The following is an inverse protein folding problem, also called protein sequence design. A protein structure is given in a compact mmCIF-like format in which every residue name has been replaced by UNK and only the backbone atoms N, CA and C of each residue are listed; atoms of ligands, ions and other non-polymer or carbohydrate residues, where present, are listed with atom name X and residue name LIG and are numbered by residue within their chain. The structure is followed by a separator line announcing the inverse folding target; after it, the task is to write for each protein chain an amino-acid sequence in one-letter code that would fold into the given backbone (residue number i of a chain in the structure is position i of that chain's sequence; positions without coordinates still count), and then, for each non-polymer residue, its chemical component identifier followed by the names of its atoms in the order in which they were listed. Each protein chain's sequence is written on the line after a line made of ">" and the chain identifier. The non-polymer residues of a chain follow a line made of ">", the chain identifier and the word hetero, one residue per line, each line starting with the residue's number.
data_IF_319401146145
#
_entry.id   IF_319401146145
#
_cell.length_a   1.000
_cell.length_b   1.000
_cell.length_c   1.000
_cell.angle_alpha   90.00
_cell.angle_beta   90.00
_cell.angle_gamma   90.00
#
_symmetry.space_group_name_H-M   'P 1'
#
loop_
_entity.id
_entity.type
_entity.pdbx_description
1 polymer ?
#
# COMPACT_ATOMS: atom_id res chain seq x y z
N UNK A 1 19.41 28.06 39.96
CA UNK A 1 19.86 27.04 38.79
C UNK A 1 18.28 26.22 38.54
N UNK A 2 17.88 26.36 37.25
CA UNK A 2 16.36 25.42 36.87
C UNK A 2 17.01 24.31 36.27
N UNK A 3 16.28 22.89 36.85
CA UNK A 3 16.84 21.84 36.00
C UNK A 3 16.42 21.82 34.57
N UNK A 4 16.36 22.04 33.65
CA UNK A 4 15.77 21.73 32.41
C UNK A 4 15.38 20.13 32.14
N UNK A 5 14.06 20.10 31.81
CA UNK A 5 13.35 18.83 31.78
C UNK A 5 14.13 18.36 30.49
N UNK A 6 14.31 16.92 29.99
CA UNK A 6 14.64 16.55 29.22
C UNK A 6 13.30 16.09 28.16
N UNK A 7 13.15 16.85 27.11
CA UNK A 7 11.77 16.47 26.71
C UNK A 7 11.85 14.66 25.73
N UNK A 8 10.89 13.79 25.96
CA UNK A 8 11.15 12.53 25.75
C UNK A 8 11.09 12.55 24.03
N UNK A 9 12.08 12.87 23.04
CA UNK A 9 12.17 12.31 21.51
C UNK A 9 10.55 11.77 21.28
N UNK A 10 10.02 11.97 20.79
CA UNK A 10 8.57 10.92 20.29
C UNK A 10 9.02 10.35 19.27
N UNK A 11 9.36 8.95 19.37
CA UNK A 11 9.60 8.29 18.21
C UNK A 11 8.47 7.94 16.84
N UNK A 12 9.07 8.70 15.92
CA UNK A 12 8.56 8.85 14.61
C UNK A 12 8.61 7.65 13.98
N UNK A 13 7.32 6.88 13.73
CA UNK A 13 7.11 5.45 12.75
C UNK A 13 6.68 6.03 11.35
N UNK A 14 8.41 6.10 10.75
CA UNK A 14 8.55 6.02 8.85
C UNK A 14 7.18 5.10 8.33
N UNK A 15 6.57 6.00 7.95
CA UNK A 15 5.67 5.47 7.21
C UNK A 15 6.02 4.86 5.75
N UNK A 16 6.69 3.26 5.56
CA UNK A 16 6.84 2.68 4.74
C UNK A 16 6.21 2.54 3.38
N UNK A 17 6.08 3.06 2.10
CA UNK A 17 5.55 2.81 1.37
C UNK A 17 6.20 1.78 -0.02
N UNK A 18 5.88 0.69 -0.21
CA UNK A 18 6.64 -0.15 -0.99
C UNK A 18 5.82 -0.56 -2.48
N UNK A 19 6.55 -0.28 -4.08
CA UNK A 19 5.70 -0.17 -4.95
C UNK A 19 5.67 -1.62 -5.07
N UNK A 20 4.67 -1.59 -6.14
CA UNK A 20 4.10 -3.26 -6.67
C UNK A 20 4.98 -4.61 -6.93
N UNK A 21 6.63 -4.02 -7.43
CA UNK A 21 7.27 -5.02 -7.45
C UNK A 21 7.86 -5.42 -6.39
N UNK A 22 8.18 -4.78 -5.65
CA UNK A 22 8.01 -5.17 -4.30
C UNK A 22 7.34 -5.89 -3.44
N UNK A 23 6.34 -5.33 -3.50
CA UNK A 23 5.24 -5.99 -2.91
C UNK A 23 4.80 -7.12 -3.18
N UNK A 24 4.90 -7.82 -4.53
CA UNK A 24 4.50 -9.11 -5.40
C UNK A 24 6.37 -9.90 -4.70
N UNK A 25 7.34 -9.13 -4.46
CA UNK A 25 8.36 -10.29 -3.95
C UNK A 25 8.09 -10.54 -2.72
N UNK A 26 8.12 -9.54 -2.07
CA UNK A 26 7.92 -10.07 -0.16
C UNK A 26 6.23 -10.94 -0.49
N UNK A 27 4.98 -10.71 -0.58
CA UNK A 27 3.90 -11.61 -1.04
C UNK A 27 4.23 -13.25 -1.60
N UNK A 28 5.34 -13.39 -2.41
CA UNK A 28 5.85 -14.81 -2.78
C UNK A 28 6.72 -15.55 -1.77
N UNK A 29 6.88 -14.90 -0.27
CA UNK A 29 7.91 -15.72 0.38
C UNK A 29 6.33 -16.44 0.70
N UNK A 30 5.57 -15.68 1.28
CA UNK A 30 4.18 -16.50 1.78
C UNK A 30 3.17 -16.90 0.52
N UNK A 31 4.21 -17.43 -0.60
CA UNK A 31 3.52 -17.99 -1.82
C UNK A 31 1.80 -17.38 -2.18
N UNK A 32 1.67 -16.09 -2.05
CA UNK A 32 1.14 -15.02 -2.50
C UNK A 32 1.48 -14.52 -4.09
N UNK A 33 1.06 -14.96 -5.37
CA UNK A 33 0.85 -14.54 -6.53
C UNK A 33 0.30 -13.68 -7.10
N UNK A 34 0.30 -12.51 -7.58
CA UNK A 34 -0.82 -11.64 -8.25
C UNK A 34 -1.09 -12.43 -9.53
N UNK A 35 -2.71 -12.43 -9.43
CA UNK A 35 -2.94 -13.12 -10.65
C UNK A 35 -3.22 -12.53 -12.12
N UNK A 36 -2.87 -12.67 -13.23
CA UNK A 36 -3.13 -12.46 -14.46
C UNK A 36 -4.03 -10.99 -14.45
N UNK A 37 -5.57 -11.94 -14.23
CA UNK A 37 -6.46 -10.33 -13.83
C UNK A 37 -6.16 -9.40 -13.37
N UNK A 38 -5.35 -9.12 -11.87
CA UNK A 38 -4.87 -8.59 -10.92
C UNK A 38 -3.75 -7.58 -11.84
N UNK A 39 -3.37 -8.39 -12.23
CA UNK A 39 -1.46 -7.49 -13.36
C UNK A 39 -2.84 -6.51 -14.45
N UNK A 40 -3.55 -7.10 -15.28
CA UNK A 40 -4.08 -6.11 -15.75
C UNK A 40 -5.09 -5.24 -15.66
N UNK A 41 -5.78 -5.30 -14.22
CA UNK A 41 -6.19 -4.24 -13.62
C UNK A 41 -5.12 -3.16 -13.22
N UNK A 42 -4.84 -3.97 -12.84
CA UNK A 42 -3.60 -2.68 -12.13
C UNK A 42 -3.15 -1.63 -13.49
N UNK A 43 -2.61 -2.42 -14.36
CA UNK A 43 -2.13 -1.82 -16.17
C UNK A 43 -3.67 -1.13 -16.39
N UNK A 44 -5.03 -1.27 -16.52
CA UNK A 44 -5.90 -0.72 -16.49
C UNK A 44 -5.87 0.96 -15.73
N UNK A 45 -5.68 0.79 -14.26
CA UNK A 45 -6.01 2.14 -13.70
C UNK A 45 -4.69 2.92 -13.70
N UNK A 46 -3.68 2.30 -14.17
CA UNK A 46 -2.43 3.27 -14.81
C UNK A 46 -2.56 4.37 -16.04
N UNK A 47 -3.31 3.20 -16.88
CA UNK A 47 -3.64 3.75 -18.36
C UNK A 47 -4.39 5.22 -17.91
N UNK A 48 -5.86 4.70 -16.83
CA UNK A 48 -6.82 5.84 -16.81
C UNK A 48 -6.62 7.11 -15.38
N UNK A 49 -5.35 6.90 -15.05
CA UNK A 49 -4.91 7.74 -14.06
C UNK A 49 -5.16 7.69 -12.90
N UNK A 50 -5.40 6.71 -12.49
CA UNK A 50 -6.97 6.53 -11.31
C UNK A 50 -5.78 7.05 -9.86
N UNK A 51 -6.24 8.23 -8.90
CA UNK A 51 -5.59 7.76 -7.52
C UNK A 51 -6.23 6.80 -6.86
N UNK A 52 -5.38 7.28 -5.47
CA UNK A 52 -5.17 5.59 -4.53
C UNK A 52 -6.46 5.70 -3.74
N UNK A 53 -7.28 6.63 -3.83
CA UNK A 53 -8.28 6.51 -3.44
C UNK A 53 -9.35 5.80 -4.35
N UNK A 54 -9.39 6.09 -6.00
CA UNK A 54 -10.39 4.79 -6.68
C UNK A 54 -9.70 3.80 -6.79
N UNK A 55 -8.64 3.72 -6.81
CA UNK A 55 -8.22 2.12 -6.88
C UNK A 55 -8.64 1.29 -6.13
N UNK A 56 -9.06 1.49 -4.99
CA UNK A 56 -8.56 1.33 -3.52
C UNK A 56 -10.63 0.86 -4.12
N UNK A 57 -11.54 1.86 -4.33
CA UNK A 57 -13.13 1.83 -4.49
C UNK A 57 -13.02 0.99 -5.88
N UNK A 58 -12.23 0.79 -6.86
CA UNK A 58 -12.78 0.20 -7.68
C UNK A 58 -12.24 -1.59 -7.10
N UNK A 59 -11.36 -1.90 -6.80
CA UNK A 59 -11.09 -3.13 -6.01
C UNK A 59 -11.74 -3.63 -4.98
N UNK A 60 -12.69 -2.38 -4.25
CA UNK A 60 -13.67 -3.37 -3.25
C UNK A 60 -14.95 -3.30 -4.13
N UNK A 61 -15.37 -2.47 -5.05
CA UNK A 61 -16.61 -2.91 -5.95
C UNK A 61 -16.37 -4.36 -6.96
N UNK A 62 -15.37 -4.33 -7.39
CA UNK A 62 -14.99 -6.23 -7.61
C UNK A 62 -14.89 -7.02 -6.96
N UNK A 63 -14.96 -6.66 -5.76
CA UNK A 63 -14.71 -7.67 -4.58
C UNK A 63 -15.59 -8.07 -3.56
N UNK A 64 -16.62 -6.59 -3.20
CA UNK A 64 -17.76 -6.77 -2.43
C UNK A 64 -18.56 -7.92 -3.15
N UNK A 65 -18.88 -9.11 -2.29
CA UNK A 65 -19.60 -9.84 -2.03
C UNK A 65 -21.00 -9.47 -2.30
N UNK A 66 -21.86 -9.94 -2.60
CA UNK A 66 -23.64 -9.44 -2.81
C UNK A 66 -23.99 -10.42 -1.03
#
# INVERSE_FOLDING_TARGET
>A
MPLQKKSSAKKRVAKVVIGRERFAKISAVEGIMPSEAMRQRVARFDRLGLSAAERRREIIKAHKKG
#
